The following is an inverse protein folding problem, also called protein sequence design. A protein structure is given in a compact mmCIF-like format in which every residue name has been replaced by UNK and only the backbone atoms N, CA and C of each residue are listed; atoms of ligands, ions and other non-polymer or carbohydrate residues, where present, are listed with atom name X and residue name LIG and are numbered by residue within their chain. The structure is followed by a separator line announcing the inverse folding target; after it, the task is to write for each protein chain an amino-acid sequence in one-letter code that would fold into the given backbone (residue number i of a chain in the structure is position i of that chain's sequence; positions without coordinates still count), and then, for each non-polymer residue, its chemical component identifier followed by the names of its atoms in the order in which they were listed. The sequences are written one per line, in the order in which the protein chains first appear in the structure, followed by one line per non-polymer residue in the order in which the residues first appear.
data_IF_583946259909
#
_entry.id   IF_583946259909
#
_cell.length_a   1.000
_cell.length_b   1.000
_cell.length_c   1.000
_cell.angle_alpha   90.00
_cell.angle_beta   90.00
_cell.angle_gamma   90.00
#
_symmetry.space_group_name_H-M   'P 1'
#
loop_
_entity.id
_entity.type
_entity.pdbx_description
1 polymer ?
#
# COMPACT_ATOMS: atom_id res chain seq x y z
N UNK A 1 1.61 8.96 -21.99
CA UNK A 1 0.16 9.02 -21.42
C UNK A 1 0.62 7.42 -20.47
N UNK A 2 1.34 7.94 -19.33
CA UNK A 2 1.55 6.34 -18.49
C UNK A 2 0.05 6.20 -17.77
N UNK A 3 -0.58 5.26 -18.27
CA UNK A 3 -1.84 4.25 -17.70
C UNK A 3 -1.32 3.51 -16.31
N UNK A 4 -1.64 4.45 -14.76
CA UNK A 4 -1.32 3.48 -13.55
C UNK A 4 -2.59 2.72 -13.35
N UNK A 5 -1.88 1.61 -12.89
CA UNK A 5 -2.69 0.76 -12.55
C UNK A 5 -2.72 -0.03 -10.71
N UNK A 6 -3.51 -0.35 -10.90
CA UNK A 6 -4.02 -1.08 -8.91
C UNK A 6 -3.80 -2.35 -9.44
N UNK A 7 -3.25 -3.03 -8.46
CA UNK A 7 -2.74 -4.50 -8.42
C UNK A 7 -3.50 -5.05 -7.19
N UNK A 8 -4.65 -5.86 -7.34
CA UNK A 8 -5.03 -6.61 -6.23
C UNK A 8 -5.36 -7.70 -6.02
N UNK A 9 -5.57 -8.40 -4.80
CA UNK A 9 -5.97 -9.88 -4.81
C UNK A 9 -6.67 -10.15 -3.46
N UNK A 10 -7.80 -10.72 -3.76
CA UNK A 10 -9.46 -11.59 -2.46
C UNK A 10 -7.47 -11.93 -1.45
N UNK A 11 -7.97 -11.70 -0.44
CA UNK A 11 -7.21 -12.40 1.03
C UNK A 11 -7.11 -13.97 0.60
N UNK A 12 -8.73 -14.51 0.22
CA UNK A 12 -8.64 -16.28 0.45
C UNK A 12 -8.51 -16.50 -1.21
N UNK A 13 -8.12 -15.77 -1.95
CA UNK A 13 -7.67 -16.53 -3.43
C UNK A 13 -6.25 -16.39 -3.76
N UNK A 14 -6.04 -17.20 -5.27
CA UNK A 14 -4.57 -17.47 -5.44
C UNK A 14 -4.46 -15.98 -6.66
N UNK A 15 -5.71 -15.93 -7.45
CA UNK A 15 -5.46 -14.52 -8.73
C UNK A 15 -5.38 -13.60 -8.02
N UNK A 16 -4.11 -12.80 -9.21
CA UNK A 16 -4.13 -11.06 -9.28
C UNK A 16 -4.90 -10.87 -9.97
N UNK A 17 -5.42 -9.91 -9.76
CA UNK A 17 -6.32 -8.54 -10.69
C UNK A 17 -5.55 -7.47 -10.96
N UNK A 18 -5.88 -6.53 -11.93
CA UNK A 18 -5.64 -5.68 -12.27
C UNK A 18 -6.41 -4.62 -12.80
N UNK A 19 -6.72 -3.57 -12.29
CA UNK A 19 -7.48 -2.19 -12.72
C UNK A 19 -7.07 -1.28 -12.80
N UNK A 20 -7.03 -0.74 -14.35
CA UNK A 20 -6.74 1.13 -14.98
C UNK A 20 -7.32 2.03 -13.51
N UNK A 21 -6.18 2.97 -13.20
CA UNK A 21 -7.08 4.02 -11.99
C UNK A 21 -7.72 4.93 -12.50
N UNK A 22 -7.73 5.08 -13.41
CA UNK A 22 -8.54 5.53 -15.22
C UNK A 22 -9.99 5.37 -14.29
N UNK A 23 -10.28 3.82 -14.88
CA UNK A 23 -11.56 3.41 -14.81
C UNK A 23 -12.37 3.43 -13.18
N UNK A 24 -11.51 3.54 -12.46
CA UNK A 24 -12.05 3.92 -10.75
C UNK A 24 -12.44 5.68 -10.62
N UNK A 25 -12.19 6.79 -11.78
CA UNK A 25 -12.18 8.30 -11.46
C UNK A 25 -13.28 8.49 -11.58
N UNK A 26 -14.04 7.74 -13.09
CA UNK A 26 -15.21 8.66 -13.36
C UNK A 26 -16.73 7.77 -12.93
N UNK A 27 -16.52 6.23 -12.79
CA UNK A 27 -18.31 5.69 -12.68
C UNK A 27 -17.40 4.29 -11.88
N UNK A 28 -17.59 4.51 -10.11
CA UNK A 28 -17.99 3.21 -9.43
C UNK A 28 -18.69 2.08 -10.07
N UNK A 29 -19.94 2.46 -10.33
CA UNK A 29 -20.88 1.20 -10.62
C UNK A 29 -21.12 0.00 -11.34
N UNK A 30 -20.14 -0.03 -12.74
CA UNK A 30 -19.77 -1.24 -13.28
C UNK A 30 -18.01 -0.76 -13.44
N UNK A 31 -16.89 -1.70 -13.09
CA UNK A 31 -15.62 -1.51 -13.40
C UNK A 31 -15.51 -2.87 -13.92
N UNK A 32 -16.45 -3.86 -14.08
CA UNK A 32 -16.17 -5.28 -14.15
C UNK A 32 -15.14 -5.25 -15.36
N UNK A 33 -15.85 -4.80 -16.78
CA UNK A 33 -15.10 -4.92 -17.78
C UNK A 33 -13.52 -4.02 -18.01
N UNK A 34 -13.53 -3.15 -17.03
CA UNK A 34 -11.81 -3.29 -16.85
C UNK A 34 -10.81 -3.77 -15.82
N UNK A 35 -11.67 -4.81 -15.16
CA UNK A 35 -10.68 -6.00 -14.59
C UNK A 35 -10.37 -6.87 -15.71
N UNK A 36 -8.43 -7.35 -15.13
CA UNK A 36 -7.87 -7.90 -15.52
C UNK A 36 -7.18 -8.93 -15.12
N UNK A 37 -7.90 -10.41 -14.91
CA UNK A 37 -6.95 -11.29 -14.23
C UNK A 37 -5.79 -11.81 -14.95
N UNK A 38 -4.21 -11.63 -14.10
CA UNK A 38 -3.12 -11.36 -14.33
C UNK A 38 -2.41 -12.93 -14.47
N UNK A 39 -3.06 -13.85 -13.36
CA UNK A 39 -2.26 -15.22 -13.13
C UNK A 39 -2.40 -15.71 -11.85
N UNK A 40 -2.10 -16.49 -11.38
CA UNK A 40 -2.47 -16.90 -9.73
C UNK A 40 -0.35 -16.95 -8.98
N UNK A 41 -0.72 -16.79 -7.92
CA UNK A 41 -0.12 -17.10 -6.80
C UNK A 41 0.30 -18.16 -6.62
N UNK A 42 1.18 -18.83 -5.96
CA UNK A 42 1.42 -20.05 -5.33
C UNK A 42 0.61 -20.28 -4.15
N UNK A 43 0.35 -18.92 -2.98
CA UNK A 43 -0.07 -18.76 -2.13
C UNK A 43 -1.20 -17.90 -1.81
N UNK A 44 -2.51 -18.01 -0.81
CA UNK A 44 -3.01 -16.52 -0.59
C UNK A 44 -1.62 -15.46 -0.20
N UNK A 45 -1.97 -13.98 -0.70
CA UNK A 45 -1.16 -12.91 -0.05
C UNK A 45 -2.51 -12.10 0.86
N UNK A 46 -1.45 -11.40 2.00
CA UNK A 46 -2.24 -10.29 2.77
C UNK A 46 -1.74 -8.84 2.10
N UNK A 47 -0.43 -8.71 2.55
CA UNK A 47 0.16 -7.16 2.34
C UNK A 47 0.48 -7.39 1.18
N UNK A 48 0.53 -6.32 0.44
CA UNK A 48 1.11 -6.08 -1.01
C UNK A 48 1.76 -4.76 -1.57
N UNK A 49 2.75 -4.25 -2.13
CA UNK A 49 3.71 -2.81 -2.26
C UNK A 49 3.63 -2.76 -3.72
N UNK A 50 4.12 -2.03 -4.24
CA UNK A 50 4.60 -1.13 -5.46
C UNK A 50 5.38 -0.43 -5.78
N UNK A 51 6.99 -0.77 -5.74
CA UNK A 51 7.99 0.27 -5.86
C UNK A 51 7.77 1.80 -7.03
N UNK A 52 8.50 2.28 -6.80
CA UNK A 52 8.31 3.76 -8.38
C UNK A 52 8.61 2.82 -9.26
N UNK A 53 9.35 2.28 -9.57
CA UNK A 53 10.02 1.65 -10.76
C UNK A 53 9.17 0.05 -11.66
N UNK A 54 8.15 0.28 -10.65
CA UNK A 54 7.05 -0.70 -11.03
C UNK A 54 7.55 -2.49 -10.84
N UNK A 55 8.05 -2.56 -9.87
CA UNK A 55 8.31 -4.30 -9.24
C UNK A 55 7.25 -4.22 -8.26
N UNK A 56 6.37 -5.08 -8.28
CA UNK A 56 5.19 -5.56 -7.15
C UNK A 56 6.11 -6.23 -6.41
N UNK A 57 5.68 -6.60 -4.69
CA UNK A 57 6.24 -6.97 -3.93
C UNK A 57 4.90 -7.28 -2.84
N UNK A 58 4.89 -9.11 -2.48
CA UNK A 58 3.80 -9.47 -1.84
C UNK A 58 4.41 -10.63 -0.84
N UNK A 59 3.52 -11.20 -0.25
CA UNK A 59 3.43 -12.48 1.26
C UNK A 59 3.07 -13.44 0.03
N UNK A 60 3.53 -14.56 0.58
CA UNK A 60 3.25 -15.93 0.56
C UNK A 60 2.81 -17.14 1.87
N UNK A 61 1.49 -16.33 1.93
CA UNK A 61 0.98 -17.33 3.47
C UNK A 61 1.46 -18.85 3.84
N UNK A 62 1.13 -19.30 3.06
CA UNK A 62 1.54 -21.11 2.85
C UNK A 62 2.43 -21.02 2.84
N UNK A 63 3.31 -20.08 2.42
CA UNK A 63 5.07 -20.76 1.79
C UNK A 63 5.90 -19.75 3.04
N UNK A 64 5.22 -19.24 3.97
CA UNK A 64 5.79 -18.36 5.04
C UNK A 64 6.98 -17.66 3.98
N UNK A 65 6.71 -16.56 2.89
CA UNK A 65 7.48 -16.23 1.87
C UNK A 65 7.35 -14.58 1.43
N UNK A 66 8.49 -14.51 1.12
CA UNK A 66 8.22 -12.63 0.53
C UNK A 66 8.62 -13.18 -0.76
N UNK A 67 7.47 -12.56 -1.94
CA UNK A 67 8.07 -12.72 -3.46
C UNK A 67 7.48 -11.18 -3.98
N UNK A 68 8.48 -11.35 -5.62
CA UNK A 68 8.23 -10.03 -6.20
C UNK A 68 7.69 -10.51 -7.80
N UNK A 69 7.49 -9.61 -8.57
CA UNK A 69 7.10 -9.30 -9.69
C UNK A 69 7.42 -8.38 -10.25
N UNK A 70 8.26 -8.31 -11.57
CA UNK A 70 8.92 -7.09 -11.97
C UNK A 70 7.78 -7.29 -13.60
N UNK A 71 6.93 -5.98 -13.50
CA UNK A 71 5.78 -5.48 -14.22
C UNK A 71 6.42 -5.68 -15.72
N UNK A 72 7.44 -5.07 -15.83
CA UNK A 72 8.38 -4.65 -17.11
C UNK A 72 8.95 -5.04 -17.75
N UNK A 73 9.63 -5.82 -17.06
CA UNK A 73 10.76 -7.16 -17.36
C UNK A 73 10.59 -8.52 -17.51
N UNK A 74 9.13 -8.60 -17.39
CA UNK A 74 8.77 -10.11 -17.69
C UNK A 74 7.56 -10.32 -18.37
N UNK A 75 7.72 -11.05 -19.06
CA UNK A 75 6.45 -11.45 -20.01
C UNK A 75 4.98 -11.77 -19.66
N UNK A 76 5.09 -12.54 -18.09
CA UNK A 76 3.45 -12.45 -17.29
C UNK A 76 3.92 -12.82 -15.90
N UNK A 77 2.95 -12.30 -15.29
CA UNK A 77 2.73 -12.42 -13.60
C UNK A 77 3.20 -14.00 -13.67
N UNK A 78 2.55 -14.77 -14.31
CA UNK A 78 2.53 -16.17 -14.26
C UNK A 78 4.44 -16.57 -14.00
N UNK A 79 5.16 -16.63 -15.22
CA UNK A 79 6.64 -16.98 -15.02
C UNK A 79 7.06 -15.75 -14.38
N UNK A 80 6.86 -14.57 -14.66
CA UNK A 80 7.90 -13.52 -13.89
C UNK A 80 7.65 -13.45 -12.07
N UNK A 81 6.68 -13.93 -11.49
CA UNK A 81 7.02 -14.08 -10.01
C UNK A 81 8.13 -14.41 -9.84
N UNK A 82 8.97 -14.73 -8.48
CA UNK A 82 9.76 -15.20 -7.80
C UNK A 82 9.99 -14.59 -6.41
N UNK A 83 9.97 -15.99 -5.34
CA UNK A 83 10.21 -15.85 -4.01
C UNK A 83 11.88 -14.99 -3.83
N UNK A 84 11.81 -14.21 -2.61
CA UNK A 84 13.13 -12.91 -2.89
C UNK A 84 13.80 -13.94 -1.23
N UNK A 85 12.47 -13.95 -0.47
CA UNK A 85 12.82 -14.25 1.03
C UNK A 85 11.65 -15.71 1.59
N UNK A 86 12.13 -16.45 2.10
CA UNK A 86 11.49 -17.43 2.51
C UNK A 86 12.46 -18.04 3.97
N UNK A 87 11.48 -18.03 5.15
CA UNK A 87 11.64 -18.55 6.09
C UNK A 87 10.28 -19.13 7.26
N UNK A 88 10.95 -20.05 7.61
CA UNK A 88 9.40 -20.43 8.34
C UNK A 88 9.56 -19.99 9.74
N UNK A 89 10.41 -19.60 10.16
CA UNK A 89 10.46 -18.71 11.37
C UNK A 89 10.16 -17.03 11.68
N UNK A 90 11.00 -16.63 10.45
CA UNK A 90 10.81 -15.00 10.61
C UNK A 90 9.79 -14.64 9.67
N UNK A 91 9.43 -15.03 8.03
CA UNK A 91 8.76 -14.63 7.46
C UNK A 91 7.10 -15.16 7.92
N UNK A 92 7.02 -15.92 8.37
CA UNK A 92 5.45 -15.99 9.00
C UNK A 92 4.16 -15.10 8.88
N UNK A 93 3.64 -14.99 7.89
CA UNK A 93 2.57 -14.59 7.68
C UNK A 93 3.13 -12.71 7.60
N UNK A 94 3.61 -12.74 5.83
CA UNK A 94 3.95 -11.25 5.91
C UNK A 94 2.91 -10.50 5.56
N UNK A 95 2.61 -9.50 6.30
CA UNK A 95 1.10 -8.65 6.73
C UNK A 95 1.57 -7.38 6.05
N UNK A 96 2.42 -6.69 5.64
CA UNK A 96 2.45 -5.00 5.33
C UNK A 96 3.75 -4.68 5.08
N UNK A 97 3.77 -4.03 3.84
CA UNK A 97 5.22 -3.38 3.38
C UNK A 97 5.39 -2.23 3.07
N UNK A 98 6.07 -1.51 3.00
CA UNK A 98 7.02 -0.10 3.20
C UNK A 98 8.15 0.03 2.14
N UNK A 99 8.56 1.18 2.14
CA UNK A 99 9.51 1.56 1.26
C UNK A 99 9.87 2.88 1.92
N UNK A 100 11.70 3.24 2.33
CA UNK A 100 11.95 4.30 2.92
C UNK A 100 12.45 5.02 2.14
N UNK A 101 13.33 6.27 2.37
CA UNK A 101 13.65 7.22 1.49
C UNK A 101 14.87 6.68 0.79
N UNK A 102 15.58 5.99 1.96
CA UNK A 102 17.09 5.37 1.68
C UNK A 102 17.06 4.02 0.79
N UNK A 103 15.54 3.70 0.13
CA UNK A 103 16.01 2.81 -0.75
C UNK A 103 15.85 1.40 -0.34
N UNK A 104 15.31 1.57 0.99
CA UNK A 104 15.03 -0.07 2.11
C UNK A 104 13.92 -0.43 1.75
N UNK A 105 13.47 -1.65 1.76
CA UNK A 105 12.00 -2.23 1.67
C UNK A 105 12.07 -2.78 3.09
N UNK A 106 10.90 -2.69 3.61
CA UNK A 106 10.25 -3.17 5.08
C UNK A 106 9.00 -4.11 5.03
N UNK A 107 9.39 -4.86 5.62
CA UNK A 107 8.33 -5.95 5.89
C UNK A 107 7.72 -6.22 6.93
N UNK A 108 6.47 -6.07 7.65
CA UNK A 108 6.05 -6.11 8.85
C UNK A 108 5.74 -8.03 8.83
N UNK A 109 6.22 -8.95 9.51
CA UNK A 109 5.80 -10.36 9.71
C UNK A 109 5.17 -10.51 10.73
N UNK A 110 4.01 -11.25 10.82
CA UNK A 110 3.52 -11.68 12.47
C UNK A 110 2.90 -13.62 12.34
N UNK A 111 2.40 -13.59 13.48
CA UNK A 111 1.91 -15.07 13.83
C UNK A 111 0.31 -14.82 13.71
N UNK A 112 -0.27 -14.38 12.32
CA UNK A 112 -2.01 -14.12 12.76
C UNK A 112 -2.32 -15.62 12.83
N UNK A 113 -2.03 -16.38 12.07
CA UNK A 113 -2.64 -17.98 12.74
C UNK A 113 -2.48 -18.36 13.69
N UNK A 114 -1.86 -17.86 14.54
CA UNK A 114 -1.41 -17.88 15.98
C UNK A 114 -2.70 -17.59 17.10
N UNK A 115 -2.85 -16.37 16.73
CA UNK A 115 -3.44 -15.61 17.35
C UNK A 115 -5.10 -16.21 16.94
N UNK A 116 -5.53 -16.25 15.92
CA UNK A 116 -7.02 -17.08 15.13
C UNK A 116 -6.69 -18.48 15.79
N UNK A 117 -5.83 -18.98 16.14
CA UNK A 117 -6.04 -20.61 17.07
C UNK A 117 -5.88 -20.18 18.24
N UNK A 118 -5.91 -19.29 19.27
CA UNK A 118 -5.47 -19.44 20.53
C UNK A 118 -4.35 -20.26 21.18
N UNK A 119 -2.68 -19.90 20.42
CA UNK A 119 -1.98 -20.28 20.33
C UNK A 119 -0.59 -19.63 20.09
N UNK A 120 -1.15 -18.13 21.07
CA UNK A 120 -0.13 -16.83 21.00
C UNK A 120 1.18 -17.50 22.00
N UNK A 121 2.21 -17.63 22.03
CA UNK A 121 3.42 -17.58 23.03
C UNK A 121 3.75 -16.51 23.06
N UNK A 122 3.33 -15.55 24.60
CA UNK A 122 4.36 -14.69 25.37
C UNK A 122 5.71 -14.82 25.22
N UNK A 123 6.36 -15.87 24.82
CA UNK A 123 7.78 -15.97 25.68
C UNK A 123 8.49 -15.69 24.26
N UNK A 124 7.91 -15.84 22.97
CA UNK A 124 8.32 -15.39 21.71
C UNK A 124 8.76 -14.15 21.06
N UNK A 125 9.36 -14.20 20.34
CA UNK A 125 8.68 -12.85 19.19
C UNK A 125 7.68 -13.31 18.73
N UNK A 126 6.96 -12.63 18.31
CA UNK A 126 5.46 -12.86 17.47
C UNK A 126 5.28 -11.80 16.45
N UNK A 127 6.05 -10.63 16.68
CA UNK A 127 5.74 -9.84 15.34
C UNK A 127 7.27 -9.20 15.16
N UNK A 128 8.08 -8.65 14.05
CA UNK A 128 8.95 -8.63 13.59
C UNK A 128 8.95 -7.09 12.23
N UNK A 129 10.09 -7.07 12.25
CA UNK A 129 10.23 -5.74 11.12
C UNK A 129 11.17 -6.03 10.26
N UNK A 130 11.07 -6.81 9.24
CA UNK A 130 12.62 -6.95 8.45
C UNK A 130 13.14 -6.03 7.83
N UNK A 131 13.97 -5.56 7.03
CA UNK A 131 14.20 -5.03 6.13
C UNK A 131 15.61 -5.50 5.30
N UNK A 132 15.44 -5.03 3.96
CA UNK A 132 16.33 -5.37 2.97
C UNK A 132 16.84 -3.94 2.28
N UNK A 133 17.78 -3.83 1.64
CA UNK A 133 18.18 -2.78 0.71
C UNK A 133 17.69 -3.35 -0.75
N UNK A 134 16.93 -2.82 -1.10
CA UNK A 134 16.34 -2.79 -2.50
C UNK A 134 16.69 -1.88 -3.63
N UNK A 135 17.28 -0.25 -3.19
CA UNK A 135 17.73 0.82 -3.75
C UNK A 135 16.57 1.73 -4.77
N UNK A 136 15.14 1.47 -4.14
CA UNK A 136 14.06 1.50 -5.05
C UNK A 136 13.34 2.34 -4.07
N UNK A 137 12.29 3.62 -4.25
CA UNK A 137 11.45 4.22 -3.42
C UNK A 137 10.09 3.73 -3.88
N UNK A 138 9.19 3.90 -3.33
CA UNK A 138 7.72 3.34 -2.90
C UNK A 138 6.57 4.07 -4.13
N UNK A 139 5.61 3.62 -4.54
CA UNK A 139 4.66 4.07 -6.00
C UNK A 139 4.67 5.08 -5.81
N UNK A 140 5.10 6.39 -5.04
CA UNK A 140 4.11 7.56 -4.80
C UNK A 140 5.25 8.47 -5.64
N UNK A 141 6.73 7.68 -5.51
CA UNK A 141 7.67 8.65 -6.19
C UNK A 141 7.56 8.09 -8.07
N UNK A 142 8.56 9.34 -8.56
CA UNK A 142 8.84 9.13 -10.00
C UNK A 142 10.04 7.92 -9.88
N UNK A 143 10.28 7.34 -11.41
CA UNK A 143 11.43 6.78 -11.51
C UNK A 143 12.51 7.14 -11.16
N UNK A 144 12.11 8.43 -11.23
CA UNK A 144 13.77 9.12 -11.24
C UNK A 144 14.36 9.55 -9.68
N UNK A 145 13.13 9.18 -8.97
CA UNK A 145 13.72 9.30 -7.47
C UNK A 145 12.66 10.86 -6.64
N UNK A 146 12.41 11.23 -7.84
CA UNK A 146 11.90 12.52 -7.26
C UNK A 146 10.40 12.22 -6.95
N UNK A 147 9.73 13.24 -5.56
CA UNK A 147 8.13 13.27 -5.81
C UNK A 147 7.91 14.17 -5.99
N UNK A 148 6.34 13.64 -6.64
CA UNK A 148 5.35 14.30 -7.36
C UNK A 148 5.13 15.66 -6.62
N UNK A 149 4.36 16.65 -7.27
CA UNK A 149 4.20 17.61 -6.73
C UNK A 149 2.89 17.62 -5.92
N UNK A 150 3.04 17.50 -4.26
CA UNK A 150 1.68 17.70 -3.36
C UNK A 150 0.81 18.74 -3.98
N UNK A 151 -0.41 18.59 -3.84
CA UNK A 151 -1.66 19.75 -3.45
C UNK A 151 -1.47 20.65 -1.83
N UNK A 152 -1.53 21.92 -2.19
CA UNK A 152 -1.42 22.58 -1.05
C UNK A 152 -2.53 22.32 -0.26
N UNK A 153 -2.71 22.14 0.88
CA UNK A 153 -4.10 21.71 1.65
C UNK A 153 -3.74 22.81 2.54
N UNK A 154 -4.03 23.92 2.16
CA UNK A 154 -4.36 24.88 3.64
C UNK A 154 -5.64 24.68 3.90
N UNK A 155 -5.11 23.95 5.40
CA UNK A 155 -5.85 23.27 6.52
C UNK A 155 -6.76 25.18 6.92
N UNK A 156 -8.26 24.84 6.50
CA UNK A 156 -8.89 26.06 6.76
C UNK A 156 -9.19 26.69 8.09
N UNK A 157 -8.18 26.87 9.11
CA UNK A 157 -7.81 27.47 9.97
C UNK A 157 -7.62 28.97 9.77
N UNK A 158 -7.31 29.44 8.65
CA UNK A 158 -7.19 31.21 8.13
C UNK A 158 -8.11 31.61 7.64
N UNK A 159 -9.49 30.68 7.49
CA UNK A 159 -10.70 31.51 6.76
C UNK A 159 -11.72 31.53 7.71
N UNK A 160 -11.02 31.81 9.44
CA UNK A 160 -11.98 32.36 10.20
C UNK A 160 -11.89 34.10 9.80
N UNK A 161 -12.96 34.54 8.97
CA UNK A 161 -13.20 36.09 8.13
C UNK A 161 -13.43 36.58 9.60
N UNK A 162 -12.43 37.35 9.26
CA UNK A 162 -12.37 38.79 9.87
C UNK A 162 -13.80 39.58 10.33
N UNK A 163 -14.73 39.22 9.44
CA UNK A 163 -16.20 39.92 9.41
C UNK A 163 -16.91 38.83 10.31
N UNK A 164 -16.84 37.97 11.16
CA UNK A 164 -17.11 37.51 12.68
C UNK A 164 -16.48 38.35 13.55
N UNK A 165 -15.59 38.78 13.70
CA UNK A 165 -14.81 39.79 15.03
C UNK A 165 -15.45 41.10 14.32
N UNK A 166 -15.91 41.89 13.55
CA UNK A 166 -16.19 42.98 13.15
C UNK A 166 -17.74 42.37 13.86
N UNK A 167 -18.40 42.32 13.75
CA UNK A 167 -19.59 41.55 13.86
C UNK A 167 -20.40 41.57 15.10
N UNK A 168 -19.27 41.02 16.17
CA UNK A 168 -19.29 40.95 17.64
C UNK A 168 -19.42 41.99 17.97
N UNK A 169 -17.66 42.84 17.69
CA UNK A 169 -17.57 44.27 18.73
C UNK A 169 -18.18 45.24 18.16
N UNK A 170 -18.78 45.36 16.94
CA UNK A 170 -20.27 46.23 16.60
C UNK A 170 -21.58 45.49 17.58
N UNK A 171 -21.69 44.04 17.83
CA UNK A 171 -22.67 43.82 18.26
C UNK A 171 -22.59 44.12 20.15
N UNK A 172 -21.15 44.13 20.78
CA UNK A 172 -20.90 44.35 22.27
C UNK A 172 -20.98 45.92 22.12
N UNK A 173 -20.71 46.61 21.24
CA UNK A 173 -21.32 48.41 21.24
C UNK A 173 -22.79 48.52 21.30
N UNK A 174 -23.31 47.91 20.82
CA UNK A 174 -25.14 48.07 21.13
C UNK A 174 -25.16 47.75 22.23
N UNK A 175 -24.82 46.79 22.32
CA UNK A 175 -25.59 45.64 24.41
C UNK A 175 -25.30 46.73 25.08
N UNK A 176 -23.80 47.56 25.32
CA UNK A 176 -23.40 48.33 26.54
C UNK A 176 -23.93 49.70 26.30
N UNK A 177 -25.31 50.41 25.59
CA UNK A 177 -25.55 51.90 25.52
C UNK A 177 -27.00 51.68 26.21
#
# INVERSE_FOLDING_TARGET
ICFRQIYYSPLSSFHLYSIPVLALKNNLSNIDQYVKELGRKTSQTDGMVMSSTGVLYFGLLADDAIAMWDTKNTRSFTVGQRIISRDHVLTQWPDSFAFDEDGNFWCVTNMLQNFLNNRVDINIPNYRLIRSRVGVKNYQYYENGTAPELPDFTAGADSITFVLVALLSTILVFIAK
#
